data_IF_274628134803
#
_entry.id   IF_274628134803
#
_cell.length_a   1.000
_cell.length_b   1.000
_cell.length_c   1.000
_cell.angle_alpha   90.00
_cell.angle_beta   90.00
_cell.angle_gamma   90.00
#
_symmetry.space_group_name_H-M   'P 1'
#
loop_
_entity.id
_entity.type
_entity.pdbx_description
1 polymer ?
#
# COMPACT_ATOMS: atom_id res chain seq x y z
N UNK A 1 9.38 24.57 -5.57
CA UNK A 1 9.17 23.71 -4.47
C UNK A 1 10.15 22.72 -4.40
N UNK A 2 11.31 22.88 -3.45
CA UNK A 2 11.96 21.31 -3.45
C UNK A 2 11.58 20.23 -2.37
N UNK A 3 12.16 18.87 -2.99
CA UNK A 3 11.59 17.80 -2.17
C UNK A 3 12.50 18.06 -0.81
N UNK A 4 11.41 17.15 0.03
CA UNK A 4 12.81 17.24 1.05
C UNK A 4 13.99 15.71 0.63
N UNK A 5 14.96 15.68 1.93
CA UNK A 5 15.91 14.43 2.04
C UNK A 5 15.46 13.16 1.53
N UNK A 6 15.97 12.43 0.86
CA UNK A 6 15.30 10.77 1.17
C UNK A 6 14.96 10.10 2.28
N UNK A 7 14.10 9.68 2.95
CA UNK A 7 14.02 8.45 3.97
C UNK A 7 13.97 7.55 4.03
N UNK A 8 14.26 6.60 5.25
CA UNK A 8 13.62 5.23 5.08
C UNK A 8 12.26 4.87 6.03
N UNK A 9 11.74 3.90 5.94
CA UNK A 9 10.64 3.96 6.69
C UNK A 9 11.41 3.53 8.20
N UNK A 10 10.65 3.61 9.09
CA UNK A 10 11.25 3.14 10.64
C UNK A 10 10.25 2.36 10.91
N UNK A 11 9.15 1.77 10.52
CA UNK A 11 8.19 0.16 10.74
C UNK A 11 7.65 0.25 9.80
N UNK A 12 7.59 -1.08 9.20
CA UNK A 12 6.42 -1.23 7.74
C UNK A 12 5.76 -2.88 8.44
N UNK A 13 4.96 -3.15 7.62
CA UNK A 13 4.13 -4.64 8.30
C UNK A 13 3.10 -4.81 6.76
N UNK A 14 2.41 -5.67 7.32
CA UNK A 14 1.17 -6.33 6.45
C UNK A 14 -0.27 -6.63 7.48
N UNK A 15 -0.64 -5.83 7.04
CA UNK A 15 -2.15 -5.86 7.49
C UNK A 15 -3.15 -6.65 7.01
N UNK A 16 -3.18 -7.67 7.59
CA UNK A 16 -4.73 -8.68 7.52
C UNK A 16 -5.99 -7.48 7.21
N UNK A 17 -6.66 -7.49 6.13
CA UNK A 17 -7.69 -7.01 6.05
C UNK A 17 -9.15 -7.84 6.21
N UNK A 18 -9.11 -9.03 6.13
CA UNK A 18 -9.48 -10.14 6.04
C UNK A 18 -9.64 -10.81 4.16
N UNK A 19 -10.84 -11.90 4.08
CA UNK A 19 -10.84 -12.25 2.55
C UNK A 19 -9.68 -12.85 2.39
N UNK A 20 -8.12 -12.78 3.08
CA UNK A 20 -7.15 -13.73 2.64
C UNK A 20 -6.25 -12.51 1.90
N UNK A 21 -7.16 -11.14 2.01
CA UNK A 21 -6.18 -10.20 1.71
C UNK A 21 -4.98 -9.41 2.75
N UNK A 22 -3.70 -9.08 2.39
CA UNK A 22 -2.96 -8.01 2.79
C UNK A 22 -2.47 -7.07 2.61
N UNK A 23 -2.67 -6.25 3.40
CA UNK A 23 -2.39 -4.23 2.93
C UNK A 23 -1.02 -4.21 3.17
N UNK A 24 0.30 -3.63 2.43
CA UNK A 24 1.34 -3.62 3.17
C UNK A 24 1.59 -2.25 3.48
N UNK A 25 1.81 -1.87 4.60
CA UNK A 25 1.97 -0.28 4.85
C UNK A 25 3.43 -0.06 5.49
N UNK A 26 4.06 1.04 5.23
CA UNK A 26 5.00 1.44 6.05
C UNK A 26 5.41 3.15 6.44
N UNK A 27 5.63 3.71 7.66
CA UNK A 27 5.64 4.57 8.33
C UNK A 27 6.89 5.51 8.11
N UNK A 28 6.92 6.69 8.14
CA UNK A 28 8.57 7.34 7.64
C UNK A 28 8.30 8.70 8.31
N UNK A 29 9.42 9.52 8.95
CA UNK A 29 9.10 11.10 9.69
C UNK A 29 9.42 10.49 11.08
N UNK A 30 8.52 11.68 11.79
CA UNK A 30 8.33 11.90 13.18
C UNK A 30 7.32 10.53 13.64
N UNK A 31 7.62 9.83 14.47
CA UNK A 31 6.45 8.35 14.72
C UNK A 31 5.39 9.67 15.76
N UNK A 32 5.85 10.67 16.35
CA UNK A 32 5.06 11.87 17.16
C UNK A 32 4.40 12.61 16.74
N UNK A 33 4.98 12.81 15.07
CA UNK A 33 4.47 13.74 14.24
C UNK A 33 2.89 13.91 13.57
N UNK A 34 2.67 14.91 13.21
CA UNK A 34 1.21 14.86 12.81
C UNK A 34 1.03 13.56 11.62
N UNK A 35 -0.02 13.40 11.98
CA UNK A 35 -0.16 11.92 10.79
C UNK A 35 -1.09 12.31 9.32
N UNK A 36 -0.33 11.40 8.51
CA UNK A 36 -0.68 11.73 6.97
C UNK A 36 -0.81 10.87 6.34
N UNK A 37 -1.64 10.04 5.21
CA UNK A 37 -1.81 8.93 5.20
C UNK A 37 -1.42 9.32 3.15
N UNK A 38 -0.85 8.71 2.41
CA UNK A 38 -0.49 8.75 1.15
C UNK A 38 -1.35 7.65 0.73
N UNK A 39 -2.39 8.32 -0.29
CA UNK A 39 -2.90 7.53 -1.15
C UNK A 39 -2.10 7.49 -2.59
N UNK A 40 -1.40 6.36 -3.20
CA UNK A 40 -0.79 6.78 -4.87
C UNK A 40 -2.21 6.63 -5.48
N UNK A 41 -1.85 7.22 -6.69
CA UNK A 41 -2.74 6.99 -7.90
C UNK A 41 -2.34 5.93 -8.87
N UNK A 42 -3.44 6.04 -9.50
CA UNK A 42 -3.75 4.82 -10.71
C UNK A 42 -4.40 3.29 -9.93
N UNK A 43 -5.53 2.71 -10.50
CA UNK A 43 -5.72 1.65 -9.71
C UNK A 43 -4.61 0.25 -9.90
N UNK A 44 -4.03 0.41 -8.73
CA UNK A 44 -2.85 -1.20 -9.31
C UNK A 44 -1.62 -0.21 -8.97
N UNK A 45 -0.68 0.56 -8.54
CA UNK A 45 0.53 1.15 -8.95
C UNK A 45 1.15 0.73 -7.74
N UNK A 46 0.34 1.30 -6.84
CA UNK A 46 1.60 0.77 -5.32
C UNK A 46 2.61 2.35 -5.05
N UNK A 47 2.68 2.06 -3.85
CA UNK A 47 3.48 3.37 -2.99
C UNK A 47 4.94 3.01 -3.50
N UNK A 48 6.12 4.05 -4.42
CA UNK A 48 6.68 4.88 -4.40
C UNK A 48 7.86 4.94 -3.34
N UNK A 49 9.11 5.19 -3.16
CA UNK A 49 9.65 6.45 -2.27
C UNK A 49 9.41 7.95 -1.90
N UNK A 50 8.99 8.14 -3.42
CA UNK A 50 8.78 9.61 -3.68
C UNK A 50 7.97 10.29 -2.43
N UNK A 51 6.80 9.66 -2.62
CA UNK A 51 5.65 10.65 -1.77
C UNK A 51 6.56 10.52 -0.28
N UNK A 52 7.66 10.04 0.65
CA UNK A 52 8.05 10.19 1.78
C UNK A 52 8.74 11.72 2.05
N UNK A 53 8.91 12.34 0.21
CA UNK A 53 9.52 13.37 0.50
C UNK A 53 8.82 14.71 0.24
N UNK A 54 7.66 14.29 0.36
CA UNK A 54 7.02 15.09 0.02
C UNK A 54 5.88 16.16 1.53
N UNK A 55 6.58 15.65 2.62
CA UNK A 55 6.11 16.14 3.89
C UNK A 55 7.37 16.34 4.77
N UNK A 56 7.18 17.40 5.37
CA UNK A 56 8.57 17.45 6.31
C UNK A 56 8.35 16.34 7.35
N UNK A 57 9.40 15.65 7.13
CA UNK A 57 9.76 14.59 8.08
C UNK A 57 9.54 14.84 9.43
N UNK A 58 10.13 15.93 9.78
CA UNK A 58 10.25 16.21 11.54
C UNK A 58 9.03 16.39 11.98
N UNK A 59 8.18 16.97 11.14
CA UNK A 59 6.61 17.32 11.51
C UNK A 59 5.58 16.25 11.26
N UNK A 60 5.99 15.27 10.36
CA UNK A 60 4.84 14.22 10.03
C UNK A 60 5.24 12.93 10.12
N UNK A 61 4.07 11.77 10.64
CA UNK A 61 3.84 11.05 10.74
C UNK A 61 3.61 10.46 9.23
N UNK A 62 4.33 10.15 8.04
CA UNK A 62 3.90 9.73 7.15
C UNK A 62 3.65 8.22 7.20
N UNK A 63 2.43 7.79 6.43
CA UNK A 63 1.55 6.71 6.03
C UNK A 63 1.76 6.19 4.77
N UNK A 64 2.53 5.43 4.05
CA UNK A 64 2.31 4.84 2.42
C UNK A 64 1.31 3.30 2.76
N UNK A 65 0.60 3.39 2.23
CA UNK A 65 -0.34 1.62 1.49
C UNK A 65 -0.50 1.41 0.50
N UNK A 66 0.33 0.36 0.17
CA UNK A 66 -0.12 -0.32 -1.16
C UNK A 66 -1.25 -0.54 -1.31
N UNK A 67 -2.34 -0.08 -1.96
CA UNK A 67 -3.63 -0.78 -2.27
C UNK A 67 -3.89 -2.23 -2.77
N UNK A 68 -5.22 -2.63 -2.20
CA UNK A 68 -5.40 -4.31 -2.70
C UNK A 68 -4.90 -4.48 -3.85
N UNK A 69 -4.49 -5.63 -3.88
CA UNK A 69 -4.09 -6.38 -5.50
C UNK A 69 -2.68 -5.90 -5.82
N UNK A 70 -2.18 -4.71 -5.63
CA UNK A 70 -1.16 -4.15 -6.25
C UNK A 70 0.19 -4.03 -4.89
N UNK A 71 1.64 -3.20 -5.20
CA UNK A 71 2.29 -3.16 -5.08
C UNK A 71 3.34 -4.18 -4.02
N UNK A 72 2.94 -4.44 -2.93
CA UNK A 72 3.81 -5.09 -1.84
C UNK A 72 2.51 -5.74 -1.04
N UNK A 73 1.25 -5.28 -1.08
CA UNK A 73 -0.09 -6.06 -0.79
C UNK A 73 -0.26 -7.36 -1.40
N UNK A 74 -0.54 -8.23 -0.49
CA UNK A 74 -1.06 -9.77 -1.06
C UNK A 74 -2.87 -10.00 -0.91
N UNK A 75 -3.10 -10.85 -2.02
CA UNK A 75 -2.00 -11.10 -3.51
C UNK A 75 -1.90 -10.55 -4.12
N UNK A 76 -0.80 -10.36 -5.21
CA UNK A 76 -1.15 -9.56 -6.46
C UNK A 76 -1.92 -9.56 -7.58
N UNK A 77 -2.61 -8.77 -7.81
CA UNK A 77 -3.10 -9.14 -8.72
C UNK A 77 -2.93 -9.91 -9.95
N UNK A 78 -1.72 -9.97 -10.46
CA UNK A 78 -0.78 -10.40 -11.56
C UNK A 78 -0.83 -11.83 -11.09
N UNK A 79 -0.72 -12.82 -9.80
CA UNK A 79 -0.71 -13.42 -9.29
C UNK A 79 -2.43 -14.34 -9.22
N UNK A 80 -3.10 -13.55 -10.03
CA UNK A 80 -4.72 -14.39 -9.80
C UNK A 80 -5.07 -15.33 -10.94
N UNK A 81 -4.45 -16.66 -10.82
CA UNK A 81 -4.64 -17.67 -11.71
C UNK A 81 -6.12 -17.04 -11.68
N UNK A 82 -6.71 -16.88 -12.46
CA UNK A 82 -8.29 -17.32 -13.00
C UNK A 82 -8.64 -18.40 -12.73
N UNK A 83 -8.83 -19.10 -11.52
CA UNK A 83 -10.01 -20.30 -11.28
C UNK A 83 -10.87 -20.23 -12.57
N UNK A 84 -11.32 -20.92 -12.98
CA UNK A 84 -12.02 -21.39 -14.43
C UNK A 84 -13.35 -21.34 -13.67
N UNK A 85 -14.39 -20.27 -13.41
CA UNK A 85 -15.39 -20.37 -13.10
C UNK A 85 -16.38 -21.45 -13.83
N UNK A 86 -16.41 -22.87 -13.02
CA UNK A 86 -17.04 -23.78 -13.23
C UNK A 86 -17.77 -23.17 -13.52
N UNK A 87 -18.52 -22.42 -14.92
CA UNK A 87 -20.20 -22.27 -15.09
C UNK A 87 -21.18 -23.45 -14.78
N UNK A 88 -21.54 -23.25 -13.81
CA UNK A 88 -22.48 -24.09 -12.92
C UNK A 88 -24.22 -25.17 -14.74
N UNK A 89 -23.08 -26.12 -14.55
CA UNK A 89 -24.57 -27.14 -15.09
C UNK A 89 -25.37 -27.09 -14.36
N UNK A 90 -26.49 -26.51 -14.32
CA UNK A 90 -27.71 -26.51 -14.03
C UNK A 90 -28.54 -27.43 -14.97
N UNK A 91 -28.49 -28.65 -14.90
CA UNK A 91 -29.58 -29.62 -15.45
C UNK A 91 -31.15 -30.03 -14.60
N UNK A 92 -32.18 -29.08 -15.11
CA UNK A 92 -33.04 -30.33 -15.35
C UNK A 92 -34.04 -29.57 -16.28
#
# INVERSE_FOLDING_TARGET
>A
MALYPEIQPYARGMLDVGDGNHVHWETCGNPDGKPAVVLHGGPGSGCTPYPRRLFDPAAYRIVLLDQLGCGRSTPHARSCRQTPVVAGQTGV
#
